data_IF_137899550717
#
_entry.id   IF_137899550717
#
_cell.length_a   1.000
_cell.length_b   1.000
_cell.length_c   1.000
_cell.angle_alpha   90.00
_cell.angle_beta   90.00
_cell.angle_gamma   90.00
#
_symmetry.space_group_name_H-M   'P 1'
#
loop_
_entity.id
_entity.type
_entity.pdbx_description
1 polymer ?
#
# COMPACT_ATOMS: atom_id res chain seq x y z
N UNK A 1 17.79 2.84 -7.26
CA UNK A 1 16.91 2.07 -5.57
C UNK A 1 17.05 3.31 -4.96
N UNK A 2 16.35 4.59 -4.81
CA UNK A 2 16.90 4.95 -3.55
C UNK A 2 16.42 4.29 -2.04
N UNK A 3 17.14 3.60 -1.20
CA UNK A 3 16.55 3.35 0.07
C UNK A 3 15.15 3.75 0.36
N UNK A 4 14.10 2.95 0.89
CA UNK A 4 12.74 3.51 0.97
C UNK A 4 13.10 3.71 2.56
N UNK A 5 12.11 5.06 2.71
CA UNK A 5 11.86 5.59 4.46
C UNK A 5 11.56 4.22 5.05
N UNK A 6 11.91 4.48 6.47
CA UNK A 6 11.83 3.53 7.30
C UNK A 6 9.66 3.47 7.36
N UNK A 7 9.01 4.37 6.79
CA UNK A 7 7.65 4.26 6.81
C UNK A 7 7.50 3.46 6.09
N UNK A 8 8.11 3.62 4.21
CA UNK A 8 7.67 3.01 3.34
C UNK A 8 8.12 1.41 3.18
N UNK A 9 9.14 0.98 4.02
CA UNK A 9 9.45 -0.16 4.55
C UNK A 9 8.27 -0.75 5.15
N UNK A 10 7.76 -0.02 6.10
CA UNK A 10 6.63 -0.50 6.70
C UNK A 10 5.20 -0.90 6.37
N UNK A 11 4.97 -0.05 5.20
CA UNK A 11 3.86 0.14 4.36
C UNK A 11 4.17 -1.52 3.58
N UNK A 12 5.31 -1.18 2.89
CA UNK A 12 5.50 -2.76 2.31
C UNK A 12 5.83 -4.19 3.09
N UNK A 13 6.25 -4.00 3.86
CA UNK A 13 6.13 -5.44 4.78
C UNK A 13 4.39 -5.68 5.12
N UNK A 14 3.71 -4.86 5.57
CA UNK A 14 2.12 -5.06 5.37
C UNK A 14 1.43 -5.21 4.73
N UNK A 15 1.81 -4.43 3.36
CA UNK A 15 0.86 -4.71 2.01
C UNK A 15 1.20 -6.49 1.87
N UNK A 16 2.56 -6.84 1.53
CA UNK A 16 2.97 -8.30 1.60
C UNK A 16 2.60 -8.87 2.60
N UNK A 17 2.37 -8.86 3.76
CA UNK A 17 1.36 -9.88 4.29
C UNK A 17 0.15 -9.86 4.74
N UNK A 18 -0.41 -8.41 3.94
CA UNK A 18 -1.72 -8.88 3.26
C UNK A 18 -2.44 -9.22 2.10
N UNK A 19 -1.49 -9.04 1.23
CA UNK A 19 -1.78 -10.22 0.12
C UNK A 19 -0.81 -11.17 -0.06
N UNK A 20 -0.10 -11.77 0.90
CA UNK A 20 0.47 -13.18 0.86
C UNK A 20 -0.81 -14.51 0.49
N UNK A 21 -1.62 -14.34 1.21
CA UNK A 21 -2.80 -15.21 1.41
C UNK A 21 -3.70 -15.31 -0.19
N UNK A 22 -3.50 -14.01 -0.85
CA UNK A 22 -4.68 -14.29 -1.91
C UNK A 22 -3.30 -14.24 -3.51
N UNK A 23 -4.17 -14.58 -4.76
CA UNK A 23 -3.84 -14.82 -6.01
C UNK A 23 -3.46 -13.50 -6.77
N UNK A 24 -2.91 -12.79 -5.80
CA UNK A 24 -2.67 -11.49 -6.29
C UNK A 24 -2.19 -10.89 -7.82
N UNK A 25 -1.24 -11.84 -8.43
CA UNK A 25 -1.17 -12.18 -10.04
C UNK A 25 -2.60 -11.90 -10.27
N UNK A 26 -3.75 -11.94 -9.96
CA UNK A 26 -5.05 -11.70 -10.50
C UNK A 26 -6.21 -10.94 -10.80
N UNK A 27 -5.23 -10.39 -9.82
CA UNK A 27 -6.04 -8.82 -9.62
C UNK A 27 -6.37 -7.52 -10.16
N UNK A 28 -7.16 -6.87 -10.38
CA UNK A 28 -7.17 -5.36 -11.33
C UNK A 28 -6.34 -4.79 -10.20
N UNK A 29 -5.16 -3.42 -11.69
CA UNK A 29 -4.92 -2.68 -11.31
C UNK A 29 -5.63 -1.84 -10.05
N UNK A 30 -6.83 -1.95 -10.11
CA UNK A 30 -7.60 -0.98 -9.14
C UNK A 30 -7.74 -1.59 -7.98
N UNK A 31 -7.89 -2.74 -7.98
CA UNK A 31 -7.73 -3.21 -6.88
C UNK A 31 -6.62 -3.08 -5.91
N UNK A 32 -5.27 -3.46 -6.95
CA UNK A 32 -3.75 -2.85 -5.95
C UNK A 32 -3.67 -1.35 -5.91
N UNK A 33 -4.47 -0.56 -5.95
CA UNK A 33 -3.82 1.02 -6.22
C UNK A 33 -4.76 1.01 -4.77
N UNK A 34 -6.06 0.38 -4.50
CA UNK A 34 -6.58 0.56 -3.03
C UNK A 34 -5.96 -0.25 -2.34
N UNK A 35 -5.21 -0.96 -2.16
CA UNK A 35 -4.83 -1.81 -1.20
C UNK A 35 -3.69 -0.87 -0.85
N UNK A 36 -2.76 -0.52 -2.17
CA UNK A 36 -1.54 0.68 -1.59
C UNK A 36 -2.01 1.37 -0.98
N UNK A 37 -3.12 2.20 -1.02
CA UNK A 37 -3.73 3.30 -0.32
C UNK A 37 -3.88 3.22 1.47
N UNK A 38 -4.46 2.21 0.88
CA UNK A 38 -5.05 1.21 2.44
C UNK A 38 -4.17 1.61 3.62
N UNK A 39 -3.30 0.62 3.17
CA UNK A 39 -1.55 0.27 3.62
C UNK A 39 -1.21 1.47 3.96
N UNK A 40 -0.69 2.60 3.06
CA UNK A 40 -0.42 3.98 3.36
C UNK A 40 -0.57 4.30 4.60
N UNK A 41 -2.07 4.94 3.89
CA UNK A 41 -2.92 5.24 5.12
C UNK A 41 -3.11 4.82 6.80
N UNK A 42 -2.91 3.91 6.60
CA UNK A 42 -3.03 3.09 7.74
C UNK A 42 -1.52 3.21 8.80
N UNK A 43 -0.32 2.73 8.34
CA UNK A 43 0.60 3.50 8.40
C UNK A 43 1.05 5.13 9.30
N UNK A 44 0.54 5.66 8.21
CA UNK A 44 0.32 6.95 8.42
C UNK A 44 -0.24 7.37 9.77
N UNK A 45 -1.49 6.99 9.76
CA UNK A 45 -2.45 7.24 11.04
C UNK A 45 -1.80 5.87 12.24
N UNK A 46 -1.12 5.35 11.58
CA UNK A 46 -0.80 4.62 13.52
C UNK A 46 0.39 5.14 13.62
N UNK A 47 1.56 5.92 12.57
CA UNK A 47 2.84 7.17 13.11
C UNK A 47 1.78 8.31 13.77
N UNK A 48 1.18 8.82 13.44
CA UNK A 48 0.29 10.11 13.85
C UNK A 48 -0.63 9.28 15.07
N UNK A 49 -0.57 8.05 15.59
CA UNK A 49 -1.53 7.98 17.09
C UNK A 49 -0.47 7.70 17.74
N UNK A 50 0.87 7.23 17.34
CA UNK A 50 1.88 6.59 18.26
C UNK A 50 2.04 8.09 19.29
N UNK A 51 2.14 9.18 19.35
CA UNK A 51 2.13 10.48 20.12
C UNK A 51 0.96 10.11 20.87
N UNK A 52 -0.18 10.35 20.81
CA UNK A 52 -1.38 10.07 21.51
C UNK A 52 -1.41 9.24 23.26
N UNK A 53 -1.25 9.62 23.85
CA UNK A 53 -1.29 8.67 25.05
C UNK A 53 -2.71 8.19 24.97
N UNK A 54 -2.51 6.70 25.31
CA UNK A 54 -3.92 5.59 25.73
C UNK A 54 -4.42 5.27 24.18
N UNK A 55 -3.78 5.81 23.22
CA UNK A 55 -4.21 5.38 21.58
C UNK A 55 -3.42 4.16 21.60
N UNK A 56 -4.25 2.94 20.91
CA UNK A 56 -4.29 1.68 20.18
C UNK A 56 -4.48 1.51 18.87
N UNK A 57 -3.34 1.30 17.77
CA UNK A 57 -4.07 0.76 16.35
C UNK A 57 -4.26 -0.29 16.64
N UNK A 58 -5.42 -1.20 16.63
CA UNK A 58 -5.46 -2.69 16.41
C UNK A 58 -4.63 -3.14 15.44
N UNK A 59 -5.17 -4.42 15.42
CA UNK A 59 -3.92 -5.24 15.03
C UNK A 59 -4.16 -5.19 13.26
N UNK A 60 -3.40 -5.73 12.43
CA UNK A 60 -3.77 -5.54 10.72
C UNK A 60 -4.27 -6.85 10.26
N UNK A 61 -5.27 -7.13 11.07
CA UNK A 61 -5.80 -8.73 10.82
C UNK A 61 -6.75 -8.81 9.33
N UNK A 62 -7.16 -7.38 8.99
CA UNK A 62 -7.50 -7.47 7.41
C UNK A 62 -7.18 -6.00 7.27
N UNK A 63 -6.30 -5.98 5.63
CA UNK A 63 -6.28 -4.86 5.14
C UNK A 63 -7.55 -4.46 4.01
N UNK A 64 -8.76 -3.64 4.59
CA UNK A 64 -9.63 -2.81 3.86
C UNK A 64 -9.38 -2.62 2.67
N UNK A 65 -9.21 -2.63 0.97
CA UNK A 65 -9.17 -1.47 0.05
C UNK A 65 -9.56 -0.23 0.02
N UNK A 66 -9.37 0.76 0.39
CA UNK A 66 -9.57 2.03 0.34
C UNK A 66 -10.94 2.36 -0.80
N UNK A 67 -11.36 3.40 -0.14
CA UNK A 67 -12.65 3.56 -1.24
C UNK A 67 -12.38 3.27 -2.69
N UNK A 68 -13.69 3.28 -3.82
CA UNK A 68 -13.95 2.91 -4.91
C UNK A 68 -13.96 4.36 -5.77
N UNK A 69 -14.39 5.56 -4.51
CA UNK A 69 -14.04 6.88 -5.04
C UNK A 69 -13.32 8.05 -4.69
N UNK A 70 -12.04 7.12 -4.09
CA UNK A 70 -10.55 8.20 -3.33
C UNK A 70 -9.91 8.20 -5.15
N UNK A 71 -9.99 9.52 -5.04
CA UNK A 71 -9.24 10.43 -5.94
C UNK A 71 -7.79 9.95 -6.03
N UNK A 72 -7.55 9.30 -5.29
CA UNK A 72 -5.83 8.72 -5.61
C UNK A 72 -5.55 7.83 -6.37
N UNK A 73 -6.59 6.77 -6.67
CA UNK A 73 -6.83 5.44 -7.43
C UNK A 73 -6.40 5.22 -8.52
N UNK A 74 -6.86 6.54 -9.50
CA UNK A 74 -6.70 6.64 -10.80
C UNK A 74 -5.47 6.85 -10.95
N UNK A 75 -4.46 7.79 -10.24
CA UNK A 75 -2.70 7.88 -10.58
C UNK A 75 -2.08 6.73 -10.34
N UNK A 76 -2.81 6.04 -9.51
CA UNK A 76 -1.58 4.76 -9.03
C UNK A 76 -1.88 3.76 -9.96
N UNK A 77 -2.72 3.77 -10.65
CA UNK A 77 -3.96 2.72 -11.45
C UNK A 77 -2.88 2.99 -12.84
N UNK A 78 -2.79 3.98 -13.62
CA UNK A 78 -2.08 4.86 -14.69
C UNK A 78 -0.70 4.21 -14.39
N UNK A 79 0.15 4.31 -13.06
CA UNK A 79 1.30 3.83 -13.40
C UNK A 79 1.19 2.02 -12.94
N UNK A 80 0.73 1.44 -12.28
CA UNK A 80 0.16 -0.16 -12.62
C UNK A 80 -0.04 -0.53 -13.70
N UNK A 81 -0.43 0.14 -15.02
CA UNK A 81 -0.85 0.04 -16.01
C UNK A 81 0.48 -0.52 -16.99
N UNK A 82 0.84 0.69 -16.63
CA UNK A 82 2.51 0.78 -17.51
C UNK A 82 3.43 0.19 -16.89
N UNK A 83 3.10 -0.92 -15.65
CA UNK A 83 3.87 -1.69 -15.26
C UNK A 83 3.44 -3.17 -15.25
N UNK A 84 4.86 -4.21 -15.81
CA UNK A 84 4.40 -5.40 -15.53
C UNK A 84 4.88 -6.13 -14.51
N UNK A 85 3.76 -5.59 -13.59
CA UNK A 85 4.08 -5.81 -12.20
C UNK A 85 3.53 -7.05 -11.74
N UNK A 86 2.56 -8.02 -12.29
CA UNK A 86 2.23 -9.42 -12.71
C UNK A 86 3.98 -10.41 -12.43
N UNK A 87 4.81 -9.96 -13.43
CA UNK A 87 6.03 -10.65 -13.42
C UNK A 87 6.94 -10.43 -12.43
N UNK A 88 6.91 -9.39 -11.21
CA UNK A 88 7.77 -9.23 -10.30
C UNK A 88 7.52 -10.07 -9.03
N UNK A 89 7.97 -10.11 -8.32
CA UNK A 89 8.17 -10.84 -6.83
C UNK A 89 6.88 -9.76 -5.72
N UNK A 90 5.52 -10.64 -5.14
CA UNK A 90 5.18 -9.98 -4.45
C UNK A 90 5.50 -8.66 -3.64
N UNK A 91 7.58 -8.74 -2.83
CA UNK A 91 7.48 -7.46 -2.16
C UNK A 91 8.32 -6.52 -3.02
N UNK A 92 8.62 -7.31 -4.37
CA UNK A 92 8.90 -5.87 -5.30
C UNK A 92 8.02 -5.26 -5.98
N UNK A 93 6.74 -5.72 -6.27
CA UNK A 93 5.46 -4.92 -6.27
C UNK A 93 5.16 -4.23 -5.72
N UNK A 94 4.98 -4.89 -4.31
CA UNK A 94 5.09 -3.88 -3.31
C UNK A 94 5.30 -3.06 -2.60
N UNK A 95 6.78 -2.56 -2.63
CA UNK A 95 7.82 -1.63 -3.44
C UNK A 95 7.39 -0.48 -4.10
N UNK A 96 7.15 -0.91 -5.62
CA UNK A 96 6.76 -0.46 -6.42
C UNK A 96 5.48 0.55 -6.31
N UNK A 97 4.37 -0.16 -5.67
CA UNK A 97 2.70 0.51 -5.07
C UNK A 97 3.44 1.65 -4.29
N UNK A 98 4.18 1.03 -3.09
CA UNK A 98 4.39 2.37 -2.05
C UNK A 98 4.94 3.25 -2.83
N UNK A 99 6.05 3.17 -3.50
CA UNK A 99 7.20 3.85 -4.05
C UNK A 99 6.20 4.83 -4.73
N UNK A 100 5.03 4.79 -5.50
CA UNK A 100 3.72 5.63 -6.27
C UNK A 100 2.80 6.31 -5.59
N UNK A 101 2.50 5.59 -4.57
CA UNK A 101 1.23 6.21 -3.58
C UNK A 101 2.07 7.10 -2.53
N UNK A 102 3.27 6.92 -2.26
CA UNK A 102 3.66 8.33 -1.52
C UNK A 102 4.41 9.36 -2.32
N UNK A 103 4.30 9.50 -3.61
CA UNK A 103 4.31 10.59 -4.81
C UNK A 103 2.91 11.52 -4.12
N UNK A 104 1.49 10.44 -4.59
CA UNK A 104 0.21 10.99 -4.67
C UNK A 104 0.65 11.74 -3.53
N UNK A 105 0.77 11.69 -2.65
CA UNK A 105 0.38 12.36 -0.87
C UNK A 105 1.22 13.92 -1.01
N UNK A 106 1.99 14.11 -1.83
CA UNK A 106 3.17 15.42 -1.79
C UNK A 106 2.57 16.48 -3.09
#
# INVERSE_FOLDING_TARGET
MSAGTPSDEAVVAALTTALAPYPWRGFTPELLARFGLAARDRVELAAALSGVHGAAVGPWDRLEPAGRDDARVPRVVGFLADLRWTELSLPGMCRHLVGVVGVELR
#
